data_IF_842906911372
#
_entry.id   IF_842906911372
#
_cell.length_a   1.000
_cell.length_b   1.000
_cell.length_c   1.000
_cell.angle_alpha   90.00
_cell.angle_beta   90.00
_cell.angle_gamma   90.00
#
_symmetry.space_group_name_H-M   'P 1'
#
loop_
_entity.id
_entity.type
_entity.pdbx_description
1 polymer ?
#
# COMPACT_ATOMS: atom_id res chain seq x y z
N UNK A 1 -15.63 19.17 -17.84
CA UNK A 1 -14.30 18.30 -17.64
C UNK A 1 -13.41 18.98 -16.55
N UNK A 2 -12.62 18.81 -15.32
CA UNK A 2 -11.61 19.51 -14.64
C UNK A 2 -10.67 18.98 -15.47
N UNK A 3 -9.59 19.98 -15.58
CA UNK A 3 -8.39 19.91 -15.75
C UNK A 3 -7.31 18.87 -15.08
N UNK A 4 -7.46 17.35 -15.31
CA UNK A 4 -6.81 16.34 -15.11
C UNK A 4 -5.24 16.53 -15.00
N UNK A 5 -4.67 17.33 -15.71
CA UNK A 5 -2.92 17.73 -16.17
C UNK A 5 -2.31 18.63 -14.68
N UNK A 6 -3.52 19.42 -14.66
CA UNK A 6 -3.46 20.56 -13.94
C UNK A 6 -3.58 20.29 -12.64
N UNK A 7 -4.51 19.13 -12.26
CA UNK A 7 -4.46 18.60 -11.03
C UNK A 7 -3.78 17.64 -10.59
N UNK A 8 -2.91 17.07 -11.66
CA UNK A 8 -1.72 16.21 -11.09
C UNK A 8 -0.11 17.38 -11.03
N UNK A 9 -0.20 18.20 -12.00
CA UNK A 9 0.53 19.78 -11.98
C UNK A 9 0.79 20.01 -10.62
N UNK A 10 -0.20 20.80 -9.56
CA UNK A 10 -0.41 21.49 -8.85
C UNK A 10 0.04 20.02 -7.37
N UNK A 11 -0.41 19.38 -8.07
CA UNK A 11 -0.39 17.89 -6.15
C UNK A 11 1.20 17.53 -6.78
N UNK A 12 2.04 17.79 -7.78
CA UNK A 12 3.22 17.80 -7.73
C UNK A 12 3.50 15.65 -8.12
N UNK A 13 2.70 15.35 -9.11
CA UNK A 13 2.02 14.27 -9.61
C UNK A 13 2.27 14.21 -11.42
N UNK A 14 2.66 15.21 -12.25
CA UNK A 14 3.46 15.39 -13.27
C UNK A 14 4.85 15.26 -12.93
N UNK A 15 5.50 14.43 -13.89
CA UNK A 15 6.61 13.94 -14.19
C UNK A 15 7.25 14.28 -15.51
N UNK A 16 6.58 13.48 -16.49
CA UNK A 16 6.57 13.33 -18.06
C UNK A 16 5.14 13.29 -18.94
N UNK A 17 4.67 14.38 -19.71
CA UNK A 17 4.10 14.65 -20.36
C UNK A 17 4.29 14.26 -22.08
N UNK A 18 3.38 13.58 -22.88
CA UNK A 18 3.85 13.73 -24.26
C UNK A 18 3.12 15.30 -24.96
N UNK A 19 3.73 15.63 -25.77
CA UNK A 19 2.61 16.26 -26.69
C UNK A 19 1.58 16.62 -26.76
N UNK A 20 0.91 17.27 -26.84
CA UNK A 20 -0.74 17.66 -27.17
C UNK A 20 -1.64 16.60 -26.06
N UNK A 21 -1.81 16.15 -25.10
CA UNK A 21 -2.11 15.07 -24.48
C UNK A 21 -2.86 15.89 -23.35
N UNK A 22 -2.81 17.01 -22.81
CA UNK A 22 -3.60 18.08 -22.10
C UNK A 22 -4.34 19.03 -23.26
N UNK A 23 -4.05 19.47 -24.22
CA UNK A 23 -5.04 19.36 -25.10
C UNK A 23 -6.46 18.31 -25.44
N UNK A 24 -5.72 17.42 -25.80
CA UNK A 24 -6.78 16.72 -26.27
C UNK A 24 -7.47 16.15 -24.87
N UNK A 25 -6.87 16.15 -23.85
CA UNK A 25 -7.85 15.57 -22.45
C UNK A 25 -9.00 16.80 -22.22
N UNK A 26 -8.39 17.77 -22.69
CA UNK A 26 -9.59 18.76 -22.19
C UNK A 26 -10.70 19.07 -23.44
N UNK A 27 -10.59 18.81 -24.18
CA UNK A 27 -11.68 18.44 -26.05
C UNK A 27 -12.54 17.07 -25.55
N UNK A 28 -11.63 15.79 -25.07
CA UNK A 28 -12.43 14.61 -25.14
C UNK A 28 -12.05 13.75 -23.78
N UNK A 29 -13.48 13.31 -23.48
CA UNK A 29 -13.66 12.60 -22.33
C UNK A 29 -12.93 11.25 -23.14
N UNK A 30 -12.44 10.78 -22.53
CA UNK A 30 -10.69 9.31 -23.16
C UNK A 30 -10.71 8.81 -22.40
N UNK A 31 -10.80 7.00 -22.49
CA UNK A 31 -10.18 6.28 -21.91
C UNK A 31 -9.03 6.12 -21.73
N UNK A 32 -7.99 5.90 -20.55
CA UNK A 32 -6.68 5.74 -20.22
C UNK A 32 -6.60 4.34 -18.89
N UNK A 33 -5.29 4.04 -19.32
CA UNK A 33 -5.31 3.01 -18.02
C UNK A 33 -3.91 2.94 -17.54
N UNK A 34 -3.53 2.10 -16.99
CA UNK A 34 -2.31 1.78 -15.81
C UNK A 34 -2.44 0.42 -15.71
N UNK A 35 -1.11 -0.36 -15.66
CA UNK A 35 -0.75 -1.73 -15.49
C UNK A 35 -0.85 -1.87 -13.72
N UNK A 36 -0.95 -2.99 -13.45
CA UNK A 36 -1.04 -3.30 -12.18
C UNK A 36 -0.25 -5.15 -12.33
N UNK A 37 1.15 -5.24 -12.24
CA UNK A 37 1.65 -6.46 -12.03
C UNK A 37 1.55 -7.33 -11.00
N UNK A 38 0.78 -8.90 -11.02
CA UNK A 38 0.12 -9.09 -9.92
C UNK A 38 1.56 -10.28 -9.22
N UNK A 39 2.89 -8.90 -7.87
CA UNK A 39 3.89 -9.76 -8.05
C UNK A 39 3.54 -9.93 -6.59
N UNK A 40 1.78 -10.25 -5.89
CA UNK A 40 1.86 -10.39 -4.62
C UNK A 40 -0.15 -10.15 -4.63
N UNK A 41 -0.75 -11.25 -3.57
CA UNK A 41 -1.69 -11.12 -3.61
C UNK A 41 -2.81 -10.23 -3.13
N UNK A 42 -1.50 -8.67 -2.45
CA UNK A 42 -1.84 -7.57 -2.38
C UNK A 42 -1.12 -6.50 -2.72
N UNK A 43 -1.44 -5.42 -3.34
CA UNK A 43 -0.86 -4.21 -3.60
C UNK A 43 -0.33 -3.72 -2.24
N UNK A 44 0.53 -2.45 -2.33
CA UNK A 44 1.48 -1.70 -1.23
C UNK A 44 0.60 -0.27 -0.64
N UNK A 45 1.23 0.36 -0.46
CA UNK A 45 0.84 1.72 -0.64
C UNK A 45 1.94 2.47 -1.62
N UNK A 46 2.71 1.67 -2.23
CA UNK A 46 3.50 2.07 -3.41
C UNK A 46 2.66 2.72 -4.51
N UNK A 47 1.86 1.16 -4.52
CA UNK A 47 1.18 0.83 -5.77
C UNK A 47 -0.26 2.09 -5.72
N UNK A 48 -0.71 2.86 -4.25
CA UNK A 48 -1.67 3.37 -4.17
C UNK A 48 -1.80 4.81 -4.62
N UNK A 49 -0.59 5.78 -5.15
CA UNK A 49 -0.33 6.61 -6.10
C UNK A 49 -0.89 6.35 -7.40
N UNK A 50 -0.70 4.63 -8.15
CA UNK A 50 -1.38 4.54 -9.79
C UNK A 50 -2.26 4.44 -9.22
N UNK A 51 -3.24 3.92 -8.16
CA UNK A 51 -4.37 3.98 -8.42
C UNK A 51 -5.58 4.87 -8.12
N UNK A 52 -4.63 5.74 -7.24
CA UNK A 52 -5.46 7.51 -7.22
C UNK A 52 -5.36 7.98 -7.91
N UNK A 53 -4.28 8.18 -9.25
CA UNK A 53 -4.45 8.34 -10.78
C UNK A 53 -5.09 8.14 -11.46
N UNK A 54 -5.74 6.97 -11.24
CA UNK A 54 -6.86 6.31 -11.95
C UNK A 54 -8.07 6.87 -11.73
N UNK A 55 -8.46 7.18 -10.32
CA UNK A 55 -9.27 7.97 -9.19
C UNK A 55 -9.32 9.20 -9.77
N UNK A 56 -8.34 10.51 -9.90
CA UNK A 56 -8.04 11.64 -10.17
C UNK A 56 -8.70 11.53 -11.96
N UNK A 57 -8.14 10.48 -12.99
CA UNK A 57 -8.88 10.77 -13.93
C UNK A 57 -10.28 10.49 -14.23
N UNK A 58 -10.93 9.37 -13.78
CA UNK A 58 -12.34 9.11 -13.60
C UNK A 58 -13.25 10.49 -12.93
N UNK A 59 -12.69 10.90 -11.70
CA UNK A 59 -12.78 12.25 -11.43
C UNK A 59 -13.17 13.66 -12.14
N UNK A 60 -12.15 13.59 -13.10
CA UNK A 60 -12.41 14.56 -14.29
C UNK A 60 -13.09 14.53 -15.58
N UNK A 61 -13.81 13.15 -15.20
CA UNK A 61 -14.94 13.04 -16.47
C UNK A 61 -13.80 11.66 -17.48
N UNK A 62 -13.37 11.17 -17.18
CA UNK A 62 -12.42 10.19 -17.89
C UNK A 62 -12.57 9.06 -17.74
N UNK A 63 -12.41 7.78 -18.75
CA UNK A 63 -12.76 6.54 -18.18
C UNK A 63 -11.60 5.77 -18.11
N UNK A 64 -11.70 5.24 -16.30
CA UNK A 64 -10.28 4.76 -16.10
C UNK A 64 -10.51 2.72 -16.88
N UNK A 65 -9.13 2.49 -17.16
CA UNK A 65 -9.03 1.16 -17.02
C UNK A 65 -7.94 0.45 -16.22
N UNK A 66 -8.22 -0.27 -15.26
CA UNK A 66 -6.92 -1.07 -14.47
C UNK A 66 -6.92 -2.30 -14.91
N UNK A 67 -5.73 -2.29 -15.56
CA UNK A 67 -5.09 -3.12 -16.02
C UNK A 67 -4.14 -4.56 -15.31
N UNK A 68 -4.95 -5.42 -14.87
CA UNK A 68 -4.13 -6.49 -13.71
C UNK A 68 -3.19 -7.40 -15.03
N UNK A 69 -1.94 -7.52 -14.94
CA UNK A 69 -0.74 -8.08 -15.78
C UNK A 69 -0.82 -9.80 -15.58
N UNK A 70 -1.59 -10.44 -16.20
CA UNK A 70 -1.80 -11.57 -15.91
C UNK A 70 -0.58 -12.34 -16.67
N UNK A 71 -0.24 -11.76 -17.99
CA UNK A 71 0.27 -12.24 -19.12
C UNK A 71 1.69 -11.96 -18.52
N UNK A 72 2.13 -10.32 -18.17
CA UNK A 72 3.19 -9.59 -18.19
C UNK A 72 3.80 -10.06 -16.64
N UNK A 73 2.73 -10.36 -15.54
CA UNK A 73 3.20 -10.37 -14.51
C UNK A 73 4.07 -12.25 -14.57
N UNK A 74 3.99 -12.90 -15.54
CA UNK A 74 4.76 -14.37 -16.09
C UNK A 74 6.26 -14.10 -16.51
N UNK A 75 6.26 -12.57 -17.26
CA UNK A 75 7.45 -12.39 -17.80
C UNK A 75 8.15 -11.23 -16.83
N UNK A 76 7.62 -10.91 -15.99
CA UNK A 76 8.16 -9.48 -15.33
C UNK A 76 9.09 -8.41 -15.82
N UNK A 77 8.77 -7.25 -15.32
CA UNK A 77 8.94 -5.63 -15.40
C UNK A 77 10.71 -5.78 -15.44
N UNK A 78 11.51 -5.42 -16.24
CA UNK A 78 13.30 -5.08 -15.63
C UNK A 78 12.89 -3.59 -15.26
N UNK A 79 11.73 -2.37 -15.44
CA UNK A 79 11.78 -1.40 -14.95
C UNK A 79 12.22 -1.04 -13.57
N UNK A 80 13.45 -0.20 -13.19
CA UNK A 80 13.65 0.47 -12.22
C UNK A 80 14.44 -1.01 -11.31
N UNK A 81 15.05 -1.88 -11.62
CA UNK A 81 15.55 -3.12 -10.92
C UNK A 81 17.00 -3.36 -11.73
N UNK A 82 17.53 -4.29 -10.64
CA UNK A 82 18.64 -4.85 -10.50
C UNK A 82 19.20 -5.67 -11.30
N UNK A 83 18.10 -6.70 -11.07
CA UNK A 83 18.11 -8.57 -10.96
C UNK A 83 16.81 -8.82 -11.54
N UNK A 84 16.98 -10.06 -12.22
CA UNK A 84 15.87 -10.78 -12.71
C UNK A 84 14.73 -10.97 -12.00
N UNK A 85 13.46 -10.73 -11.97
CA UNK A 85 12.39 -11.47 -11.23
C UNK A 85 12.27 -12.88 -10.68
N UNK A 86 12.15 -13.31 -9.65
CA UNK A 86 11.52 -15.00 -9.90
C UNK A 86 10.10 -14.75 -10.01
N UNK A 87 9.73 -16.13 -11.26
CA UNK A 87 8.56 -16.48 -11.43
C UNK A 87 7.58 -17.47 -10.82
N UNK A 88 6.37 -16.69 -10.25
CA UNK A 88 5.49 -17.20 -10.16
C UNK A 88 4.76 -18.37 -11.00
N UNK A 89 4.33 -19.30 -9.79
CA UNK A 89 3.33 -20.35 -10.31
C UNK A 89 1.92 -20.00 -10.55
N UNK A 90 1.82 -20.49 -11.63
CA UNK A 90 0.47 -20.65 -12.24
C UNK A 90 -1.08 -20.38 -10.82
N UNK A 91 -0.80 -21.11 -9.88
CA UNK A 91 -1.62 -20.89 -8.79
C UNK A 91 -1.76 -19.44 -8.31
N UNK A 92 -0.60 -19.45 -7.79
CA UNK A 92 0.00 -18.50 -7.20
C UNK A 92 0.01 -16.99 -7.49
N UNK A 93 -0.01 -17.13 -9.00
CA UNK A 93 0.22 -16.08 -10.04
C UNK A 93 -1.56 -15.75 -9.87
N UNK A 94 -2.41 -16.23 -9.84
CA UNK A 94 -3.70 -16.78 -9.79
C UNK A 94 -4.72 -15.80 -8.84
N UNK A 95 -4.28 -16.56 -7.64
CA UNK A 95 -4.55 -15.47 -6.42
C UNK A 95 -4.34 -14.53 -6.05
N UNK A 96 -2.83 -13.99 -6.67
CA UNK A 96 -2.50 -12.71 -6.67
C UNK A 96 -3.41 -11.77 -7.45
N UNK A 97 -3.85 -12.35 -8.80
CA UNK A 97 -4.73 -11.68 -9.33
C UNK A 97 -5.76 -11.40 -8.75
N UNK A 98 -6.51 -12.35 -8.35
CA UNK A 98 -8.19 -12.04 -7.85
C UNK A 98 -7.66 -10.90 -6.68
N UNK A 99 -6.77 -11.06 -5.47
CA UNK A 99 -6.35 -9.88 -4.47
C UNK A 99 -6.37 -8.66 -4.93
N UNK A 100 -5.59 -8.48 -6.26
CA UNK A 100 -5.32 -7.34 -7.01
C UNK A 100 -6.49 -6.51 -7.70
N UNK A 101 -7.51 -7.39 -8.42
CA UNK A 101 -8.89 -7.04 -8.64
C UNK A 101 -9.68 -6.53 -7.53
N UNK A 102 -10.02 -7.35 -6.35
CA UNK A 102 -10.49 -7.22 -5.26
C UNK A 102 -10.27 -5.59 -4.49
N UNK A 103 -8.93 -5.25 -4.39
CA UNK A 103 -8.27 -4.21 -4.24
C UNK A 103 -8.94 -2.85 -4.79
N UNK A 104 -8.25 -3.22 -6.66
CA UNK A 104 -8.85 -2.11 -7.25
C UNK A 104 -10.21 -1.60 -7.37
N UNK A 105 -11.07 -2.79 -7.48
CA UNK A 105 -12.75 -2.52 -6.99
C UNK A 105 -13.10 -1.52 -5.60
N UNK A 106 -11.96 -1.38 -4.70
CA UNK A 106 -12.64 -0.48 -3.94
C UNK A 106 -13.05 1.08 -3.48
N UNK A 107 -11.73 1.38 -5.18
CA UNK A 107 -10.91 2.58 -4.96
C UNK A 107 -11.55 3.48 -6.42
N UNK A 108 -12.09 2.21 -7.41
CA UNK A 108 -12.57 2.96 -8.63
C UNK A 108 -14.35 2.63 -8.97
N UNK A 109 -15.05 3.59 -9.24
CA UNK A 109 -16.21 3.36 -9.73
C UNK A 109 -16.61 2.92 -11.01
N UNK A 110 -16.98 1.02 -10.81
CA UNK A 110 -17.21 0.93 -11.64
C UNK A 110 -18.68 0.58 -12.44
N UNK A 111 -19.69 1.66 -11.24
CA UNK A 111 -20.99 1.42 -11.68
C UNK A 111 -21.11 2.77 -12.04
N UNK A 112 -20.27 3.75 -12.32
CA UNK A 112 -20.60 5.58 -12.74
C UNK A 112 -21.34 5.48 -14.15
N UNK A 113 -22.25 6.01 -14.51
CA UNK A 113 -23.69 6.43 -15.11
C UNK A 113 -22.51 6.51 -16.61
N UNK A 114 -21.72 8.07 -16.54
CA UNK A 114 -21.01 8.23 -17.75
C UNK A 114 -19.56 7.93 -17.94
N UNK A 115 -18.92 7.44 -16.85
CA UNK A 115 -17.37 6.84 -16.73
C UNK A 115 -17.06 5.39 -16.10
N UNK A 116 -17.93 4.31 -16.26
CA UNK A 116 -17.41 3.59 -15.37
C UNK A 116 -16.39 3.47 -15.49
N UNK A 117 -15.33 2.62 -14.82
CA UNK A 117 -14.30 1.90 -14.58
C UNK A 117 -14.43 0.80 -15.12
N UNK A 118 -13.11 0.38 -16.31
CA UNK A 118 -13.34 -1.15 -16.30
C UNK A 118 -11.61 -2.09 -15.90
N UNK A 119 -12.30 -2.95 -15.67
CA UNK A 119 -11.17 -3.96 -14.91
C UNK A 119 -10.66 -5.03 -16.01
N UNK A 120 -9.49 -4.96 -16.35
CA UNK A 120 -9.54 -6.13 -17.85
C UNK A 120 -7.69 -7.26 -17.15
N UNK A 121 -7.69 -7.99 -18.37
CA UNK A 121 -6.33 -8.80 -17.73
C UNK A 121 -5.85 -9.11 -18.90
N UNK A 122 -4.75 -8.78 -19.22
CA UNK A 122 -3.84 -8.60 -20.36
C UNK A 122 -3.52 -10.25 -20.74
N UNK A 123 -3.60 -11.23 -19.65
CA UNK A 123 -4.14 -12.87 -20.40
C UNK A 123 -4.90 -12.98 -20.85
N UNK A 124 -5.81 -12.54 -21.15
CA UNK A 124 -7.12 -12.88 -22.02
C UNK A 124 -6.94 -13.13 -23.48
N UNK A 125 -5.62 -11.91 -23.55
CA UNK A 125 -5.35 -11.19 -25.23
C UNK A 125 -4.08 -12.01 -25.60
N UNK A 126 -3.50 -12.41 -24.55
CA UNK A 126 -1.47 -13.14 -24.91
C UNK A 126 -1.97 -14.43 -25.32
N UNK A 127 -2.95 -15.00 -24.18
CA UNK A 127 -2.68 -16.46 -24.02
C UNK A 127 -2.79 -16.92 -25.65
N UNK A 128 -3.86 -16.51 -26.44
CA UNK A 128 -3.95 -16.84 -27.67
C UNK A 128 -3.26 -16.21 -28.74
N UNK A 129 -1.88 -15.91 -29.08
CA UNK A 129 -1.22 -15.28 -29.19
C UNK A 129 0.14 -16.29 -29.72
N UNK A 130 -0.10 -17.22 -30.93
CA UNK A 130 1.22 -17.62 -31.12
C UNK A 130 2.79 -16.95 -31.32
N UNK A 131 3.61 -17.30 -30.92
CA UNK A 131 4.91 -16.32 -30.63
C UNK A 131 5.42 -16.33 -32.31
N UNK A 132 5.17 -16.74 -33.20
CA UNK A 132 5.43 -16.34 -34.99
C UNK A 132 4.55 -15.12 -34.83
N UNK A 133 3.14 -15.05 -34.62
CA UNK A 133 2.39 -14.33 -35.04
C UNK A 133 2.54 -12.94 -34.01
N UNK A 134 2.85 -12.83 -33.21
CA UNK A 134 3.63 -11.90 -32.29
C UNK A 134 4.98 -11.61 -32.83
N UNK A 135 5.95 -12.38 -33.08
CA UNK A 135 7.03 -11.29 -33.97
C UNK A 135 7.08 -10.97 -35.34
N UNK A 136 6.30 -11.57 -35.83
CA UNK A 136 5.86 -11.32 -37.45
C UNK A 136 4.75 -9.77 -37.21
N UNK A 137 3.95 -9.90 -36.47
CA UNK A 137 3.02 -8.86 -36.57
C UNK A 137 2.79 -7.53 -35.36
N UNK A 138 3.59 -7.55 -34.11
CA UNK A 138 4.18 -6.81 -33.26
C UNK A 138 5.66 -6.81 -33.64
N UNK A 139 6.77 -7.71 -33.44
CA UNK A 139 8.26 -7.30 -33.34
C UNK A 139 8.91 -6.77 -34.68
N UNK A 140 8.21 -6.74 -35.94
CA UNK A 140 8.90 -6.26 -36.75
C UNK A 140 8.17 -4.60 -36.85
N UNK A 141 7.40 -4.36 -36.12
CA UNK A 141 7.17 -2.98 -36.23
C UNK A 141 7.75 -1.88 -35.16
N UNK A 142 8.72 -2.19 -34.13
CA UNK A 142 9.83 -2.02 -33.66
C UNK A 142 11.08 -2.57 -33.58
N UNK A 143 11.92 -1.39 -33.88
CA UNK A 143 13.53 -2.16 -34.36
C UNK A 143 14.46 -2.63 -32.99
N UNK A 144 15.25 -3.30 -33.06
CA UNK A 144 16.40 -3.32 -31.86
C UNK A 144 16.57 -2.01 -31.51
N UNK A 145 17.35 -1.45 -32.48
CA UNK A 145 17.79 -0.01 -31.88
C UNK A 145 17.17 0.64 -31.32
N UNK A 146 15.81 0.68 -31.51
CA UNK A 146 14.74 1.65 -30.28
C UNK A 146 14.48 0.49 -29.66
N UNK A 147 14.72 -0.21 -29.08
CA UNK A 147 14.58 -0.86 -27.45
C UNK A 147 16.14 -0.62 -27.57
N UNK A 148 17.26 -0.83 -27.81
CA UNK A 148 18.28 -0.63 -26.72
C UNK A 148 18.48 0.58 -26.68
N UNK A 149 17.64 1.83 -27.05
CA UNK A 149 17.93 3.08 -27.24
C UNK A 149 16.99 3.61 -25.27
N UNK A 150 16.37 2.63 -25.02
CA UNK A 150 15.55 2.73 -23.57
C UNK A 150 16.61 3.00 -22.46
N UNK A 151 16.51 3.24 -21.58
CA UNK A 151 17.43 4.02 -20.14
C UNK A 151 17.27 2.60 -19.40
N UNK A 152 16.18 1.73 -19.24
CA UNK A 152 15.97 0.64 -18.28
C UNK A 152 17.08 -0.07 -19.36
N UNK A 153 16.97 -0.30 -20.70
CA UNK A 153 17.73 -1.52 -21.06
C UNK A 153 19.25 -1.23 -20.83
N UNK A 154 19.53 0.43 -21.53
CA UNK A 154 20.80 0.74 -21.44
C UNK A 154 21.82 0.67 -20.28
N UNK A 155 21.20 0.79 -19.07
CA UNK A 155 21.63 0.97 -17.69
C UNK A 155 21.70 -0.69 -17.30
N UNK A 156 21.06 -1.40 -17.78
CA UNK A 156 21.49 -3.05 -18.03
C UNK A 156 22.10 -3.72 -18.32
N UNK A 157 22.91 -3.25 -20.11
CA UNK A 157 23.58 -3.57 -21.64
C UNK A 157 25.15 -2.78 -20.82
N UNK A 158 24.67 -1.69 -19.75
CA UNK A 158 26.58 -1.03 -19.43
C UNK A 158 27.52 -2.00 -19.25
N UNK A 159 28.69 -1.99 -18.66
CA UNK A 159 30.02 -2.42 -18.50
C UNK A 159 29.57 -2.27 -17.01
N UNK A 160 28.68 -1.14 -16.29
CA UNK A 160 28.72 -1.22 -14.81
C UNK A 160 28.24 -2.23 -14.19
N UNK A 161 26.98 -3.24 -14.64
CA UNK A 161 26.03 -3.92 -14.78
C UNK A 161 26.75 -5.57 -14.69
N UNK A 162 26.51 -5.92 -13.26
CA UNK A 162 27.32 -6.97 -12.76
C UNK A 162 26.09 -8.12 -13.12
N UNK A 163 24.89 -7.64 -13.98
CA UNK A 163 23.72 -9.00 -14.21
C UNK A 163 23.65 -8.38 -15.91
N UNK A 164 23.89 -9.32 -16.77
CA UNK A 164 22.94 -8.72 -18.01
C UNK A 164 21.80 -9.21 -17.93
N UNK A 165 21.12 -8.84 -19.08
CA UNK A 165 19.77 -8.80 -19.04
C UNK A 165 19.12 -10.04 -20.30
N UNK A 166 17.97 -10.73 -19.87
CA UNK A 166 17.53 -11.88 -20.21
C UNK A 166 16.64 -11.26 -21.45
N UNK A 167 16.65 -12.50 -22.33
CA UNK A 167 15.70 -12.35 -23.90
C UNK A 167 14.04 -12.13 -22.99
N UNK A 168 13.31 -12.71 -21.53
CA UNK A 168 12.23 -12.14 -21.44
C UNK A 168 12.40 -10.98 -20.79
N UNK A 169 13.69 -9.83 -20.17
CA UNK A 169 13.45 -8.76 -19.99
C UNK A 169 13.29 -7.70 -21.00
N UNK A 170 14.00 -8.26 -22.01
CA UNK A 170 14.23 -7.70 -23.08
C UNK A 170 13.06 -7.17 -24.06
N UNK A 171 12.16 -8.49 -23.74
CA UNK A 171 11.23 -8.32 -24.64
C UNK A 171 9.76 -7.87 -23.97
N UNK A 172 10.19 -7.76 -22.64
CA UNK A 172 8.60 -7.07 -22.00
C UNK A 172 8.08 -5.64 -22.23
N UNK A 173 8.93 -4.70 -23.02
CA UNK A 173 8.46 -3.99 -23.35
C UNK A 173 7.40 -3.60 -24.59
N UNK A 174 7.70 -4.80 -24.98
CA UNK A 174 6.74 -5.25 -26.37
C UNK A 174 5.65 -5.84 -25.86
N UNK A 175 5.42 -6.49 -25.26
CA UNK A 175 4.06 -7.01 -24.34
C UNK A 175 3.44 -5.96 -23.63
N UNK A 176 3.92 -5.18 -23.02
CA UNK A 176 3.53 -3.73 -22.56
C UNK A 176 2.62 -2.65 -23.86
N UNK A 177 4.03 -2.45 -24.73
CA UNK A 177 3.46 -1.75 -26.03
C UNK A 177 2.19 -2.84 -26.63
N UNK A 178 2.22 -3.58 -26.22
CA UNK A 178 1.42 -4.67 -27.25
C UNK A 178 -0.22 -4.38 -26.56
N UNK A 179 0.38 -4.37 -25.02
CA UNK A 179 -1.16 -4.12 -24.13
C UNK A 179 -1.97 -2.51 -24.59
N UNK A 180 -1.10 -1.63 -24.99
CA UNK A 180 -1.60 -0.60 -25.27
C UNK A 180 -2.19 -0.42 -26.78
N UNK A 181 -1.74 -1.13 -27.76
CA UNK A 181 -1.82 -1.12 -28.86
C UNK A 181 -3.21 -1.75 -29.22
N UNK A 182 -3.70 -3.08 -28.14
CA UNK A 182 -4.90 -4.04 -28.00
C UNK A 182 -5.93 -2.70 -27.38
N UNK A 183 -5.89 -2.03 -26.19
CA UNK A 183 -6.98 -1.54 -25.74
C UNK A 183 -6.97 -0.17 -26.21
N UNK A 184 -6.35 -0.05 -27.32
CA UNK A 184 -6.55 0.89 -28.48
C UNK A 184 -7.29 0.82 -29.37
N UNK A 185 -7.08 -0.35 -29.78
CA UNK A 185 -7.72 -1.01 -30.85
C UNK A 185 -9.49 -1.39 -30.37
N UNK A 186 -9.35 -2.33 -29.36
CA UNK A 186 -10.74 -2.92 -28.81
C UNK A 186 -11.38 -2.02 -27.66
N UNK A 187 -10.78 -1.03 -27.43
CA UNK A 187 -11.29 0.04 -26.24
C UNK A 187 -11.21 1.73 -26.28
N UNK A 188 -10.80 1.81 -27.53
CA UNK A 188 -10.71 3.27 -27.80
C UNK A 188 -9.97 3.99 -26.79
N UNK A 189 -8.69 2.85 -26.35
CA UNK A 189 -7.72 3.22 -25.22
C UNK A 189 -6.94 4.60 -25.65
N UNK A 190 -6.91 5.57 -25.74
CA UNK A 190 -5.71 6.52 -25.79
C UNK A 190 -4.64 6.93 -24.87
N UNK A 191 -4.63 6.64 -23.71
CA UNK A 191 -3.57 7.06 -23.26
C UNK A 191 -3.29 5.96 -22.16
N UNK A 192 -1.77 6.12 -21.77
CA UNK A 192 -1.60 5.08 -20.35
C UNK A 192 -0.61 5.68 -20.00
N UNK A 193 -0.68 5.72 -18.52
CA UNK A 193 -0.37 6.49 -17.17
C UNK A 193 0.46 5.74 -16.78
N UNK A 194 1.74 5.65 -15.71
CA UNK A 194 2.32 5.01 -15.02
C UNK A 194 3.42 5.70 -14.52
N UNK A 195 4.17 5.07 -13.52
CA UNK A 195 5.16 5.68 -12.68
C UNK A 195 6.78 6.34 -13.80
N UNK A 196 7.32 7.04 -13.50
CA UNK A 196 8.47 7.92 -14.65
C UNK A 196 9.50 6.69 -14.97
N UNK A 197 9.57 5.81 -14.14
CA UNK A 197 10.21 4.46 -14.82
C UNK A 197 9.78 3.36 -15.56
N UNK A 198 8.50 3.88 -15.99
CA UNK A 198 7.67 3.39 -16.78
C UNK A 198 7.59 4.06 -18.60
N UNK A 199 8.42 5.14 -18.28
CA UNK A 199 8.20 5.78 -19.53
C UNK A 199 8.52 5.26 -20.55
N UNK A 200 9.93 4.53 -20.73
CA UNK A 200 10.12 3.81 -21.94
C UNK A 200 9.10 2.47 -22.45
N UNK A 201 8.97 1.59 -21.70
CA UNK A 201 7.31 1.09 -21.98
C UNK A 201 6.38 1.38 -22.30
N UNK A 202 5.47 2.71 -21.94
CA UNK A 202 4.71 3.55 -22.78
C UNK A 202 4.70 4.22 -23.79
N UNK A 203 6.18 4.72 -23.92
CA UNK A 203 6.32 5.30 -25.32
C UNK A 203 6.66 3.77 -26.52
N UNK A 204 6.87 2.79 -25.94
CA UNK A 204 7.11 2.15 -27.07
C UNK A 204 5.64 1.69 -27.54
N UNK A 205 4.39 1.33 -26.49
CA UNK A 205 3.07 1.38 -27.13
C UNK A 205 2.74 2.45 -27.81
N UNK A 206 2.85 3.78 -27.94
CA UNK A 206 2.71 4.93 -28.33
C UNK A 206 2.93 4.71 -29.81
N UNK A 207 4.82 4.22 -29.96
CA UNK A 207 5.24 3.87 -31.45
C UNK A 207 4.48 3.19 -31.96
N UNK A 208 4.30 1.91 -31.38
CA UNK A 208 3.14 0.41 -31.84
C UNK A 208 2.15 0.98 -32.64
N UNK A 209 1.10 1.95 -31.50
CA UNK A 209 0.17 2.73 -32.54
C UNK A 209 0.33 3.63 -33.61
N UNK A 210 1.11 4.05 -33.79
CA UNK A 210 1.73 5.14 -34.80
C UNK A 210 1.84 3.94 -36.06
N UNK A 211 3.07 3.27 -35.91
CA UNK A 211 3.42 2.21 -37.09
C UNK A 211 2.47 1.33 -37.73
N UNK A 212 1.74 0.90 -36.23
CA UNK A 212 0.96 -0.33 -36.52
C UNK A 212 -0.81 0.53 -37.15
N UNK A 213 -0.99 0.81 -36.28
CA UNK A 213 -2.72 1.82 -36.82
C UNK A 213 -2.72 2.78 -37.47
N UNK A 214 -1.74 3.52 -37.75
CA UNK A 214 -1.13 5.13 -37.83
C UNK A 214 -2.37 6.05 -37.15
N UNK A 215 -2.18 5.31 -35.95
CA UNK A 215 -3.06 6.22 -34.97
C UNK A 215 -2.06 7.37 -33.96
N UNK A 216 -2.80 8.21 -33.00
CA UNK A 216 -1.95 9.20 -31.98
C UNK A 216 -2.59 8.52 -30.96
N UNK A 217 -1.58 7.89 -29.80
CA UNK A 217 -2.05 7.71 -28.33
C UNK A 217 -0.88 8.58 -27.69
N UNK A 218 -1.67 8.76 -26.38
CA UNK A 218 -0.70 9.37 -25.24
C UNK A 218 -0.08 8.73 -24.12
N UNK A 219 0.45 9.81 -23.37
CA UNK A 219 1.12 9.33 -22.22
C UNK A 219 1.70 10.16 -21.19
N UNK A 220 1.36 9.99 -19.65
CA UNK A 220 1.37 10.91 -18.68
C UNK A 220 2.30 9.65 -17.88
N UNK A 221 3.67 10.74 -17.30
CA UNK A 221 4.09 9.53 -15.90
C UNK A 221 4.28 10.45 -14.74
N UNK A 222 4.17 9.93 -13.75
CA UNK A 222 4.44 10.32 -12.33
C UNK A 222 5.64 9.96 -11.61
N UNK A 223 6.23 11.01 -10.94
CA UNK A 223 7.69 10.66 -10.19
C UNK A 223 7.40 9.51 -9.17
N UNK A 224 8.17 9.07 -9.03
CA UNK A 224 8.46 7.73 -8.28
C UNK A 224 8.22 8.62 -6.37
N UNK A 225 7.48 8.19 -5.84
CA UNK A 225 7.49 8.72 -4.54
C UNK A 225 8.69 8.32 -3.81
N UNK A 226 9.40 9.23 -2.85
CA UNK A 226 10.68 8.66 -2.03
C UNK A 226 10.21 9.54 -0.81
N UNK A 227 10.58 9.34 0.09
CA UNK A 227 10.42 9.94 1.41
C UNK A 227 11.89 10.80 1.55
N UNK A 228 11.53 12.13 2.30
CA UNK A 228 12.33 13.30 2.71
C UNK A 228 13.65 12.83 2.76
N UNK A 229 14.28 11.63 3.04
CA UNK A 229 15.26 11.30 3.61
C UNK A 229 16.23 10.33 2.47
N UNK A 230 15.38 9.98 1.17
CA UNK A 230 16.08 9.54 0.37
C UNK A 230 15.66 8.03 0.30
N UNK A 231 15.30 7.32 1.16
CA UNK A 231 14.59 6.45 1.12
C UNK A 231 13.39 5.53 0.73
N UNK A 232 13.48 5.05 0.74
CA UNK A 232 11.74 4.28 -0.44
C UNK A 232 10.66 4.30 0.35
N UNK A 233 10.00 4.83 -0.20
CA UNK A 233 8.24 5.13 0.07
C UNK A 233 7.73 3.65 0.61
N UNK A 234 7.23 3.37 1.69
CA UNK A 234 6.06 2.11 1.44
C UNK A 234 6.88 0.78 2.34
N UNK A 235 8.36 1.23 2.62
CA UNK A 235 8.98 0.54 3.48
C UNK A 235 9.04 0.28 4.80
N UNK A 236 8.98 -0.24 6.06
CA UNK A 236 9.47 -0.37 7.31
C UNK A 236 10.51 -1.12 7.29
N UNK A 237 10.81 -1.15 8.76
CA UNK A 237 11.75 -2.58 8.85
C UNK A 237 10.80 -3.89 9.35
N UNK A 238 9.28 -3.80 9.02
CA UNK A 238 8.73 -5.08 8.85
C UNK A 238 8.79 -5.20 7.20
N UNK A 239 9.10 -4.70 6.80
CA UNK A 239 8.73 -4.73 5.16
C UNK A 239 7.58 -3.73 4.30
N UNK A 240 7.28 -4.06 3.13
CA UNK A 240 6.04 -3.25 2.79
C UNK A 240 4.83 -3.50 3.36
N UNK A 241 4.54 -1.79 3.24
CA UNK A 241 3.12 -1.49 3.96
C UNK A 241 2.02 -2.19 2.71
N UNK A 242 1.20 -3.03 3.20
CA UNK A 242 0.33 -3.60 2.14
C UNK A 242 -0.82 -2.81 2.34
N UNK A 243 -2.54 -2.97 1.72
CA UNK A 243 -3.46 -2.26 1.14
C UNK A 243 -4.35 -3.24 1.84
N UNK A 244 -3.64 -4.75 2.05
CA UNK A 244 -4.53 -5.78 2.25
C UNK A 244 -4.85 -6.04 4.10
N UNK A 245 -6.10 -5.85 5.03
CA UNK A 245 -6.04 -5.67 6.39
C UNK A 245 -5.37 -6.58 7.16
N UNK A 246 -4.91 -7.90 6.54
CA UNK A 246 -4.63 -9.16 6.81
C UNK A 246 -3.17 -9.83 6.65
N UNK A 247 -2.22 -8.82 6.40
CA UNK A 247 -1.06 -8.36 5.74
C UNK A 247 -0.34 -7.16 6.41
N UNK A 248 -1.22 -6.28 6.59
CA UNK A 248 -0.77 -4.99 7.44
C UNK A 248 -2.12 -4.44 7.92
N UNK A 249 -2.38 -4.40 9.55
CA UNK A 249 -3.58 -4.11 10.01
C UNK A 249 -3.70 -2.71 9.91
N UNK A 250 -5.34 -2.39 9.85
CA UNK A 250 -5.63 -0.36 9.97
C UNK A 250 -5.26 -0.36 11.09
N UNK A 251 -5.24 -0.94 12.36
CA UNK A 251 -4.51 0.07 12.96
C UNK A 251 -2.36 0.60 12.66
N UNK A 252 -1.93 -0.51 11.54
CA UNK A 252 -0.28 -0.46 11.95
C UNK A 252 -0.32 0.48 10.36
N UNK A 253 -1.41 0.56 9.56
CA UNK A 253 -1.71 1.19 8.44
C UNK A 253 -1.46 2.69 8.86
N UNK A 254 -2.73 3.06 9.82
CA UNK A 254 -2.62 4.54 10.28
C UNK A 254 -1.45 4.49 10.43
N UNK A 255 -0.68 4.01 11.46
CA UNK A 255 0.50 4.07 12.22
C UNK A 255 1.58 4.97 11.21
N UNK A 256 1.68 4.30 10.55
CA UNK A 256 2.89 4.30 8.89
C UNK A 256 2.56 5.97 8.82
N UNK A 257 1.34 6.76 8.51
CA UNK A 257 1.04 8.02 8.04
C UNK A 257 1.41 8.87 9.28
N UNK A 258 0.68 8.42 10.46
CA UNK A 258 1.21 9.11 11.76
C UNK A 258 2.62 9.19 12.15
N UNK A 259 3.20 8.49 11.43
CA UNK A 259 4.97 8.52 11.65
C UNK A 259 5.59 9.25 10.51
N UNK A 260 4.84 9.91 9.39
CA UNK A 260 5.59 10.45 8.39
C UNK A 260 6.11 11.76 8.92
N UNK A 261 7.73 12.11 8.52
CA UNK A 261 7.87 13.65 8.58
C UNK A 261 7.22 14.71 8.81
N UNK A 262 7.42 16.04 8.96
CA UNK A 262 6.28 16.72 8.50
C UNK A 262 6.82 17.48 7.16
N UNK A 263 7.93 17.59 6.84
CA UNK A 263 8.42 17.50 5.25
C UNK A 263 7.70 16.55 4.47
N UNK A 264 7.53 15.03 4.68
CA UNK A 264 7.06 14.17 4.19
C UNK A 264 5.41 13.73 4.25
N UNK A 265 4.83 14.51 5.41
CA UNK A 265 3.50 14.97 5.21
C UNK A 265 2.75 16.06 4.62
N UNK A 266 3.76 17.29 4.19
CA UNK A 266 3.53 18.22 3.26
C UNK A 266 3.00 17.78 1.83
N UNK A 267 3.98 16.89 1.26
CA UNK A 267 4.47 16.02 0.20
C UNK A 267 2.76 15.39 0.18
N UNK A 268 2.58 14.64 0.88
CA UNK A 268 1.72 13.31 0.95
C UNK A 268 0.58 13.84 1.07
N UNK A 269 0.07 15.20 2.02
CA UNK A 269 -1.21 15.35 1.90
C UNK A 269 -1.82 16.05 0.28
N UNK A 270 -1.06 16.02 -0.61
CA UNK A 270 -1.47 16.19 -1.56
C UNK A 270 -1.32 15.28 -2.63
N UNK A 271 -0.58 14.21 -2.35
CA UNK A 271 -0.78 13.00 -3.18
C UNK A 271 -1.14 11.75 -2.94
N UNK A 272 -1.48 11.68 -1.91
CA UNK A 272 -2.87 10.72 -0.81
C UNK A 272 -4.07 10.82 -0.46
N UNK A 273 -4.82 12.27 -0.94
CA UNK A 273 -5.90 12.60 -0.57
C UNK A 273 -6.69 13.27 -1.81
N UNK A 274 -8.15 13.67 -1.45
CA UNK A 274 -8.59 14.09 -3.03
C UNK A 274 -9.27 15.70 -2.44
N UNK A 275 -8.76 15.88 -0.87
CA UNK A 275 -9.03 17.47 -0.58
C UNK A 275 -8.81 18.12 -1.59
N UNK A 276 -9.40 19.55 -1.59
CA UNK A 276 -9.08 20.80 -2.60
C UNK A 276 -8.01 21.33 -2.08
N UNK A 277 -7.27 22.11 -3.51
CA UNK A 277 -6.31 22.83 -3.10
C UNK A 277 -6.21 23.45 -2.10
N UNK A 278 -7.25 24.70 -1.65
CA UNK A 278 -7.56 25.70 -0.98
C UNK A 278 -7.29 24.68 0.53
N UNK A 279 -8.07 23.74 0.84
CA UNK A 279 -7.87 23.20 1.79
C UNK A 279 -6.86 22.23 2.87
N UNK A 280 -6.08 21.94 1.62
CA UNK A 280 -4.77 21.59 1.55
C UNK A 280 -3.78 22.63 1.69
N UNK A 281 -3.93 23.60 1.22
CA UNK A 281 -3.02 25.03 2.14
C UNK A 281 -3.55 25.74 3.58
N UNK A 282 -4.59 25.71 3.89
CA UNK A 282 -5.08 26.02 5.05
C UNK A 282 -4.27 25.00 6.13
N UNK A 283 -4.51 23.76 5.73
CA UNK A 283 -3.59 22.62 6.41
C UNK A 283 -1.97 22.61 6.60
N UNK A 284 -1.55 22.52 5.72
CA UNK A 284 -0.15 22.98 5.64
C UNK A 284 -0.02 24.39 6.20
N UNK A 285 -0.66 25.35 6.31
CA UNK A 285 -0.11 26.60 7.15
C UNK A 285 -0.54 26.51 8.77
N UNK A 286 -1.22 26.19 8.95
CA UNK A 286 -1.20 25.34 10.71
C UNK A 286 -0.56 24.86 11.03
N UNK A 287 -0.67 23.38 10.29
CA UNK A 287 0.67 22.42 10.74
C UNK A 287 1.62 23.04 11.47
N UNK A 288 2.01 24.28 10.26
CA UNK A 288 3.69 24.78 10.50
C UNK A 288 3.54 25.67 11.45
N UNK A 289 2.51 26.44 12.30
CA UNK A 289 2.28 27.35 13.41
C UNK A 289 2.27 25.88 14.41
N UNK A 290 2.28 24.62 14.08
CA UNK A 290 1.82 24.23 15.34
C UNK A 290 2.14 22.43 15.15
N UNK A 291 3.78 22.06 14.89
CA UNK A 291 3.76 20.94 14.20
C UNK A 291 3.89 20.11 14.91
N UNK A 292 4.29 20.17 16.67
CA UNK A 292 3.91 18.94 17.70
C UNK A 292 2.63 18.76 17.73
N UNK A 293 1.51 19.32 17.14
CA UNK A 293 0.40 18.50 16.75
C UNK A 293 -0.32 17.33 15.92
N UNK A 294 0.96 17.37 15.12
CA UNK A 294 0.78 16.52 13.94
C UNK A 294 -0.25 16.59 12.92
N UNK A 295 -0.91 18.04 12.66
CA UNK A 295 -2.25 17.78 11.84
C UNK A 295 -2.25 17.68 10.64
N UNK A 296 -1.32 17.73 9.84
CA UNK A 296 -1.23 16.83 8.39
C UNK A 296 -1.23 15.36 8.44
N UNK A 297 -0.31 14.59 9.59
CA UNK A 297 0.42 13.31 9.80
C UNK A 297 -1.66 12.98 9.83
N UNK A 298 -2.24 13.46 10.84
CA UNK A 298 -3.66 12.45 11.55
C UNK A 298 -4.75 13.01 10.18
N UNK A 299 -4.41 13.84 9.10
CA UNK A 299 -5.07 14.03 8.41
C UNK A 299 -5.02 13.49 6.93
N UNK A 300 -3.90 12.83 7.00
CA UNK A 300 -3.54 11.52 5.91
C UNK A 300 -3.91 10.48 6.12
N UNK A 301 -3.60 10.09 7.77
CA UNK A 301 -3.80 8.84 8.43
C UNK A 301 -5.36 8.59 8.32
N UNK A 302 -5.83 9.92 8.42
CA UNK A 302 -7.72 9.66 8.32
C UNK A 302 -8.11 9.49 7.14
N UNK A 303 -8.05 10.39 6.15
CA UNK A 303 -8.33 10.66 4.55
C UNK A 303 -8.13 8.99 4.31
N UNK A 304 -6.64 8.38 3.97
CA UNK A 304 -6.29 7.19 3.40
C UNK A 304 -6.45 5.72 4.57
N UNK A 305 -7.02 6.24 5.26
CA UNK A 305 -7.35 4.59 6.46
C UNK A 305 -8.76 4.68 6.01
N UNK A 306 -9.64 5.44 6.00
CA UNK A 306 -10.94 5.13 5.50
C UNK A 306 -11.10 5.21 4.00
N UNK A 307 -10.31 5.47 2.80
CA UNK A 307 -10.67 5.33 1.88
C UNK A 307 -10.25 4.09 1.67
N UNK A 308 -9.01 2.92 2.51
CA UNK A 308 -8.69 2.01 1.90
C UNK A 308 -9.50 0.55 2.86
N UNK A 309 -9.72 1.11 4.05
CA UNK A 309 -9.73 0.07 5.23
C UNK A 309 -11.34 0.58 5.53
N UNK A 310 -11.85 1.23 5.32
CA UNK A 310 -13.56 1.97 6.02
C UNK A 310 -13.33 2.77 7.40
N UNK A 311 -14.60 3.64 7.27
CA UNK A 311 -14.98 4.22 8.90
C UNK A 311 -14.35 3.66 9.68
N UNK A 312 -15.42 2.06 9.87
CA UNK A 312 -14.96 1.34 11.08
C UNK A 312 -13.74 1.25 11.78
N UNK A 313 -12.94 0.90 10.46
CA UNK A 313 -11.50 0.40 10.52
C UNK A 313 -10.90 1.51 11.49
N UNK A 314 -10.52 2.93 10.77
CA UNK A 314 -9.89 3.99 11.46
C UNK A 314 -10.53 4.48 12.97
N UNK A 315 -12.39 4.27 12.99
CA UNK A 315 -12.11 4.54 14.51
C UNK A 315 -11.54 3.62 15.25
N UNK A 316 -11.32 1.81 15.23
CA UNK A 316 -10.81 1.08 15.63
C UNK A 316 -9.29 1.63 15.68
N UNK A 317 -8.98 2.06 14.89
CA UNK A 317 -7.25 2.49 14.82
C UNK A 317 -6.97 3.63 15.73
N UNK A 318 -8.12 4.53 16.03
CA UNK A 318 -7.68 5.74 16.81
C UNK A 318 -7.77 5.06 18.01
N UNK A 319 -9.32 4.46 18.33
CA UNK A 319 -9.26 3.60 19.93
C UNK A 319 -7.60 3.06 19.96
N UNK A 320 -7.39 2.15 19.48
CA UNK A 320 -6.08 1.98 19.56
C UNK A 320 -4.93 2.43 19.83
N UNK A 321 -4.95 3.26 18.89
CA UNK A 321 -3.68 4.71 19.59
C UNK A 321 -3.70 5.21 20.96
N UNK A 322 -4.72 5.32 21.20
CA UNK A 322 -5.53 6.25 22.65
C UNK A 322 -5.41 4.94 23.46
N UNK A 323 -4.86 3.79 23.81
CA UNK A 323 -4.59 2.60 24.33
C UNK A 323 -3.46 2.72 24.77
N UNK A 324 -2.69 3.12 23.92
CA UNK A 324 -0.91 3.05 23.74
C UNK A 324 -0.30 4.75 24.52
N UNK A 325 -1.20 5.41 24.43
CA UNK A 325 -0.66 6.69 24.65
C UNK A 325 -1.52 8.09 25.85
N UNK A 326 -2.94 7.29 25.70
CA UNK A 326 -4.16 7.76 26.52
C UNK A 326 -4.29 7.73 27.69
N UNK A 327 -5.89 7.60 28.34
CA UNK A 327 -6.09 7.35 29.39
C UNK A 327 -6.97 6.29 28.85
N UNK A 328 -7.07 4.97 28.00
CA UNK A 328 -7.79 4.39 27.79
C UNK A 328 -8.16 3.31 28.99
N UNK A 329 -9.32 3.12 28.97
CA UNK A 329 -10.12 1.70 30.10
C UNK A 329 -9.83 0.75 29.49
N UNK A 330 -10.03 -0.88 30.85
CA UNK A 330 -10.00 -1.84 30.51
C UNK A 330 -11.14 -2.42 29.49
N UNK A 331 -12.30 -1.07 28.98
CA UNK A 331 -13.44 -2.04 28.47
C UNK A 331 -12.68 -1.77 27.23
N UNK A 332 -11.75 -0.25 26.83
CA UNK A 332 -11.25 -0.24 25.43
C UNK A 332 -10.60 -1.50 24.96
N UNK A 333 -9.33 -1.55 26.13
CA UNK A 333 -8.77 -3.12 25.39
C UNK A 333 -9.45 -4.23 25.26
N UNK A 334 -11.00 -4.71 25.76
CA UNK A 334 -11.90 -5.58 25.33
C UNK A 334 -12.42 -5.11 24.23
N UNK A 335 -12.77 -4.60 23.70
CA UNK A 335 -12.81 -4.22 22.20
C UNK A 335 -12.38 -4.41 21.22
N UNK A 336 -11.27 -4.34 21.59
CA UNK A 336 -9.95 -4.55 20.15
C UNK A 336 -10.34 -6.45 19.66
N UNK A 337 -9.84 -6.21 18.17
CA UNK A 337 -9.30 -7.35 18.04
C UNK A 337 -8.25 -8.24 18.16
N UNK A 338 -7.87 -9.62 18.03
CA UNK A 338 -6.97 -10.06 18.48
C UNK A 338 -5.55 -9.66 17.61
N UNK A 339 -5.77 -9.56 16.33
CA UNK A 339 -4.88 -8.47 15.83
C UNK A 339 -4.16 -7.75 16.01
N UNK A 340 -5.51 -6.79 15.92
CA UNK A 340 -4.89 -5.58 16.22
C UNK A 340 -4.54 -5.30 17.71
N UNK A 341 -4.92 -6.19 18.89
CA UNK A 341 -4.45 -6.11 20.04
C UNK A 341 -2.62 -6.62 19.69
N UNK A 342 -2.81 -7.57 18.93
CA UNK A 342 -0.72 -8.27 19.03
C UNK A 342 -0.26 -6.89 18.29
N UNK A 343 -0.74 -6.30 17.52
CA UNK A 343 0.18 -5.27 16.72
C UNK A 343 0.23 -3.83 17.83
N UNK A 344 -1.11 -3.35 18.77
CA UNK A 344 -0.55 -2.50 19.49
C UNK A 344 0.75 -3.18 20.59
N UNK A 345 0.86 -4.21 21.00
CA UNK A 345 1.69 -4.93 22.02
C UNK A 345 2.75 -5.31 21.62
N UNK A 346 3.47 -4.98 19.95
CA UNK A 346 4.10 -5.33 19.04
C UNK A 346 5.79 -5.48 19.98
N UNK A 347 6.33 -6.71 20.51
CA UNK A 347 7.42 -6.47 20.85
C UNK A 347 7.63 -6.50 22.47
N UNK A 348 6.31 -6.15 22.79
CA UNK A 348 6.06 -6.33 24.28
C UNK A 348 6.81 -8.02 24.96
N UNK A 349 7.82 -8.28 25.98
CA UNK A 349 7.82 -9.68 26.28
C UNK A 349 6.68 -10.20 26.95
N UNK A 350 6.30 -11.66 26.77
CA UNK A 350 5.60 -12.24 26.89
C UNK A 350 5.39 -13.98 27.17
N UNK A 351 4.82 -14.73 27.99
CA UNK A 351 4.74 -15.88 28.48
C UNK A 351 3.71 -16.62 28.30
N UNK A 352 3.43 -18.09 28.03
CA UNK A 352 2.60 -18.81 28.39
C UNK A 352 2.31 -19.23 29.62
N UNK A 353 1.13 -19.40 29.99
CA UNK A 353 0.39 -20.03 30.79
C UNK A 353 -0.76 -20.81 30.82
N UNK A 354 -0.86 -21.87 31.30
CA UNK A 354 -2.40 -22.70 31.02
C UNK A 354 -3.32 -22.67 31.21
N UNK A 355 -4.31 -23.14 30.42
CA UNK A 355 -5.92 -22.34 30.90
C UNK A 355 -6.43 -23.07 32.32
N UNK A 356 -5.42 -24.27 32.44
CA UNK A 356 -5.82 -24.76 33.89
C UNK A 356 -5.60 -24.00 34.87
N UNK A 357 -4.21 -23.08 34.89
CA UNK A 357 -3.86 -22.20 35.87
C UNK A 357 -5.00 -20.87 35.92
N UNK A 358 -5.30 -20.62 34.63
CA UNK A 358 -6.40 -19.57 34.55
C UNK A 358 -7.81 -20.21 35.25
N UNK A 359 -8.05 -21.21 34.94
CA UNK A 359 -9.32 -21.86 35.71
C UNK A 359 -9.24 -21.71 37.36
N UNK A 360 -8.56 -22.54 37.95
CA UNK A 360 -8.46 -22.42 39.16
C UNK A 360 -8.06 -20.83 39.83
N UNK A 361 -7.28 -20.20 38.97
CA UNK A 361 -7.29 -18.42 39.89
C UNK A 361 -5.83 -18.51 39.59
N UNK A 362 -5.22 -17.71 38.87
CA UNK A 362 -3.53 -17.46 39.00
C UNK A 362 -3.72 -16.06 39.57
N UNK A 363 -2.85 -16.65 40.93
CA UNK A 363 -2.31 -15.78 41.87
C UNK A 363 -1.68 -13.95 41.15
N UNK A 364 -0.92 -13.18 42.06
CA UNK A 364 -0.41 -12.15 41.23
C UNK A 364 0.64 -12.14 41.07
N UNK A 365 1.21 -13.39 42.60
CA UNK A 365 2.56 -13.17 42.48
C UNK A 365 3.39 -14.98 41.80
N UNK A 366 2.88 -15.51 41.43
CA UNK A 366 2.52 -16.22 40.10
C UNK A 366 2.21 -15.64 39.23
N UNK A 367 1.73 -14.98 38.80
CA UNK A 367 1.92 -13.84 37.49
C UNK A 367 2.84 -13.03 37.35
N UNK A 368 3.21 -12.50 38.60
CA UNK A 368 4.29 -11.47 37.93
C UNK A 368 5.35 -11.90 37.98
N UNK A 369 6.10 -13.29 38.90
CA UNK A 369 7.52 -13.44 38.78
C UNK A 369 7.42 -15.02 38.64
N UNK A 370 6.58 -16.14 39.35
CA UNK A 370 6.67 -17.10 39.41
C UNK A 370 6.48 -18.15 37.64
N UNK A 371 5.71 -17.67 37.57
CA UNK A 371 5.23 -18.24 36.08
C UNK A 371 6.03 -17.38 34.84
N UNK A 372 5.91 -16.51 35.05
CA UNK A 372 6.26 -15.57 33.58
C UNK A 372 7.52 -14.84 33.41
N UNK A 373 8.44 -14.59 34.72
CA UNK A 373 9.52 -13.42 35.20
C UNK A 373 9.58 -12.28 34.67
N UNK A 374 8.26 -11.89 34.41
CA UNK A 374 8.07 -10.44 34.28
C UNK A 374 8.72 -9.59 35.57
N UNK A 375 8.69 -9.88 36.94
CA UNK A 375 9.43 -9.46 37.72
C UNK A 375 10.33 -10.59 38.40
N UNK A 376 11.35 -10.21 38.87
CA UNK A 376 12.77 -10.93 39.31
C UNK A 376 12.44 -11.98 40.82
N UNK A 377 11.63 -11.66 41.16
CA UNK A 377 11.20 -12.18 42.29
C UNK A 377 9.98 -12.13 42.80
N UNK A 378 9.55 -12.96 43.71
CA UNK A 378 8.47 -12.86 44.56
C UNK A 378 8.18 -11.63 45.34
N UNK A 379 9.58 -11.26 46.24
CA UNK A 379 9.97 -10.28 46.84
C UNK A 379 9.66 -9.02 46.60
N UNK A 380 9.88 -8.83 45.14
CA UNK A 380 9.67 -7.64 44.26
C UNK A 380 8.40 -7.49 43.57
N UNK A 381 7.75 -8.59 43.64
CA UNK A 381 6.11 -8.31 42.67
C UNK A 381 5.70 -8.28 44.11
N UNK A 382 5.14 -8.54 45.31
CA UNK A 382 4.93 -7.80 46.51
C UNK A 382 4.83 -6.35 46.99
N UNK A 383 6.41 -6.23 46.90
CA UNK A 383 6.53 -4.69 47.01
C UNK A 383 6.14 -3.96 45.73
N UNK A 384 5.87 -4.43 44.36
CA UNK A 384 5.24 -3.55 43.73
C UNK A 384 3.77 -3.78 43.58
N UNK A 385 3.20 -4.57 44.10
CA UNK A 385 1.59 -4.68 44.54
C UNK A 385 1.59 -3.77 45.50
N UNK A 386 2.46 -3.33 46.85
CA UNK A 386 2.14 -2.21 47.88
C UNK A 386 1.98 -1.31 47.74
N UNK A 387 3.20 -0.89 46.78
CA UNK A 387 3.74 0.37 45.96
C UNK A 387 2.11 0.73 44.88
N UNK A 388 1.25 0.25 44.64
CA UNK A 388 0.68 0.24 43.54
C UNK A 388 1.20 0.41 42.44
N UNK A 389 2.09 -0.17 41.80
CA UNK A 389 2.50 -0.04 40.46
C UNK A 389 2.26 -1.10 39.52
N UNK A 390 1.37 -1.98 40.22
CA UNK A 390 0.84 -2.74 39.19
C UNK A 390 -0.65 -2.94 38.58
N UNK A 391 -0.49 -2.76 37.12
CA UNK A 391 -2.14 -3.40 36.74
C UNK A 391 -2.36 -4.69 36.01
N UNK A 392 -3.55 -5.00 35.92
CA UNK A 392 -3.93 -5.96 34.96
C UNK A 392 -5.05 -5.33 34.19
N UNK A 393 -4.86 -5.48 32.83
CA UNK A 393 -5.63 -5.19 31.72
C UNK A 393 -6.42 -3.31 32.25
N UNK A 394 -5.23 -2.72 32.90
CA UNK A 394 -5.02 -1.35 32.42
C UNK A 394 -5.72 -0.66 34.23
N UNK A 395 -6.41 -2.16 34.58
CA UNK A 395 -6.72 -1.51 36.29
C UNK A 395 -5.98 -2.10 37.50
N UNK A 396 -5.56 -1.11 38.37
CA UNK A 396 -4.94 -1.08 39.44
C UNK A 396 -5.68 -2.15 40.46
N UNK A 397 -4.37 -3.35 40.82
CA UNK A 397 -4.45 -4.73 41.56
C UNK A 397 -3.81 -4.60 42.83
N UNK A 398 -4.28 -5.46 43.92
CA UNK A 398 -3.69 -5.66 44.72
C UNK A 398 -3.68 -6.74 45.06
N UNK A 399 -2.68 -7.54 46.33
CA UNK A 399 -1.68 -8.80 46.20
C UNK A 399 -3.01 -9.82 46.16
N UNK A 400 -4.11 -9.63 46.60
CA UNK A 400 -5.24 -10.28 46.70
C UNK A 400 -6.03 -10.61 45.42
N UNK A 401 -5.48 -9.75 44.61
CA UNK A 401 -6.33 -10.38 42.61
C UNK A 401 -5.86 -11.28 42.56
N UNK A 402 -6.76 -12.38 42.01
CA UNK A 402 -6.91 -13.24 40.88
C UNK A 402 -7.22 -13.24 39.76
N UNK A 403 -6.69 -13.31 38.65
CA UNK A 403 -6.98 -13.34 37.33
C UNK A 403 -7.25 -14.82 36.86
N UNK A 404 -8.59 -14.80 36.23
CA UNK A 404 -9.19 -15.55 36.11
C UNK A 404 -9.76 -15.50 34.46
N UNK A 405 -10.96 -16.36 34.32
CA UNK A 405 -11.25 -16.34 32.73
C UNK A 405 -11.83 -14.90 32.11
N UNK A 406 -12.27 -14.07 33.11
CA UNK A 406 -13.16 -12.85 32.83
C UNK A 406 -11.85 -11.84 32.22
N UNK A 407 -10.47 -11.86 32.79
CA UNK A 407 -9.57 -10.88 32.82
C UNK A 407 -9.07 -11.85 31.42
N UNK A 408 -9.57 -12.39 30.37
CA UNK A 408 -9.02 -12.80 29.35
C UNK A 408 -9.57 -12.01 28.42
N UNK A 409 -8.64 -11.16 27.73
CA UNK A 409 -8.92 -10.05 26.31
C UNK A 409 -8.71 -10.99 24.87
N UNK A 410 -8.71 -9.98 23.70
CA UNK A 410 -8.27 -10.51 22.67
C UNK A 410 -8.01 -12.07 22.87
N UNK A 411 -9.17 -12.83 22.81
CA UNK A 411 -9.11 -14.41 22.96
C UNK A 411 -8.54 -14.78 23.74
N UNK A 412 -7.33 -14.68 23.94
CA UNK A 412 -5.92 -15.46 24.83
C UNK A 412 -5.18 -14.59 25.78
N UNK A 413 -5.30 -13.14 26.01
CA UNK A 413 -4.28 -12.55 26.45
C UNK A 413 -5.01 -11.61 28.03
N UNK A 414 -4.28 -11.71 28.47
CA UNK A 414 -4.05 -10.96 30.31
C UNK A 414 -2.80 -9.74 29.64
N UNK A 415 -3.06 -8.52 30.17
CA UNK A 415 -1.91 -7.84 29.70
C UNK A 415 -1.82 -7.04 31.41
N UNK A 416 -0.48 -7.31 31.99
CA UNK A 416 0.69 -7.14 33.00
C UNK A 416 1.31 -5.60 32.75
N UNK A 417 0.91 -4.73 33.75
CA UNK A 417 1.75 -2.91 33.65
C UNK A 417 2.35 -2.82 34.89
N UNK A 418 3.62 -2.49 34.80
CA UNK A 418 4.28 -2.14 35.99
C UNK A 418 4.64 -0.70 35.32
N UNK A 419 3.88 0.08 36.86
CA UNK A 419 4.24 1.72 35.80
C UNK A 419 3.16 2.51 35.08
N UNK A 420 3.97 2.88 34.17
CA UNK A 420 3.47 3.28 32.53
C UNK A 420 3.99 2.87 31.58
N UNK A 421 4.83 2.99 31.70
CA UNK A 421 5.44 2.26 30.21
C UNK A 421 6.26 0.23 29.93
N UNK A 422 5.99 -0.64 31.14
CA UNK A 422 6.66 -1.79 31.51
C UNK A 422 5.77 -2.44 31.17
N UNK A 423 4.88 -2.88 29.67
CA UNK A 423 4.04 -4.00 29.67
C UNK A 423 4.32 -5.72 29.71
N UNK A 424 3.83 -6.48 29.70
CA UNK A 424 3.98 -7.84 29.54
C UNK A 424 2.94 -8.68 29.00
N UNK A 425 2.83 -9.25 28.15
CA UNK A 425 1.82 -10.24 28.09
C UNK A 425 1.38 -11.60 28.56
N UNK A 426 0.64 -11.87 29.24
CA UNK A 426 0.34 -13.33 29.52
C UNK A 426 -0.40 -14.15 28.53
N UNK A 427 -0.20 -14.92 27.57
CA UNK A 427 -0.78 -15.55 26.62
C UNK A 427 -1.32 -17.04 27.04
N UNK A 428 -2.69 -17.41 27.17
CA UNK A 428 -3.15 -18.37 27.56
C UNK A 428 -3.18 -19.85 26.63
N UNK A 429 -2.78 -20.54 27.04
CA UNK A 429 -2.16 -21.74 25.71
C UNK A 429 -3.16 -23.25 26.52
#
# INVERSE_FOLDING_TARGET
MTNFVEELRWRGLLHDIMPDTEAHLLEHATAGYIGFDPTADSLHIGSLVQILILKHFQNAGHKPIALVGGATGMVGDPSGKSAERNLLDEASLQKNIEGVKAQLSRFLDFNATENPAELVNNFDWMKDISLIDFVRDTGKHITVNYMMAKDSVKKRLSSESKVGMSFTEFTYQLFQGYDFYHLYKEMDCKLQMGGSDQWGNITTGTELIRRKAQGKAYAITVPLVTKADGTKFGKTEGGNVWLDANRTSPYKFYQYWLNASDEDAEKYIKIFTFLDKEAIEALIIEHRETPHLRLLQKKIGEEVTIMTHGQEAFDNAIKASQILFGKSTSEDLKSLDEQTFLDIFEGVPQASVSKEDIDNGLDMIGALAAKTGFLKSNGEARRALKENAISVNKEKVKEDFVISTSDIIANAYVLLQRGKKNYFLLKIA
#
